data_IF_472160288446
#
_entry.id   IF_472160288446
#
_cell.length_a   1.000
_cell.length_b   1.000
_cell.length_c   1.000
_cell.angle_alpha   90.00
_cell.angle_beta   90.00
_cell.angle_gamma   90.00
#
_symmetry.space_group_name_H-M   'P 1'
#
loop_
_entity.id
_entity.type
_entity.pdbx_description
1 polymer ?
#
# COMPACT_ATOMS: atom_id res chain seq x y z
N UNK A 1 14.56 -0.12 9.23
CA UNK A 1 13.42 -0.27 8.64
C UNK A 1 13.63 -0.58 7.41
N UNK A 2 14.22 -0.17 6.05
CA UNK A 2 14.51 -0.42 4.52
C UNK A 2 14.61 -2.03 4.64
N UNK A 3 15.54 -2.67 4.92
CA UNK A 3 15.64 -4.07 4.97
C UNK A 3 13.93 -4.92 5.22
N UNK A 4 13.74 -4.67 6.08
CA UNK A 4 12.41 -5.05 6.72
C UNK A 4 11.53 -4.71 5.72
N UNK A 5 11.22 -3.48 5.24
CA UNK A 5 10.14 -3.04 4.20
C UNK A 5 10.08 -3.73 2.29
N UNK A 6 11.67 -3.95 2.03
CA UNK A 6 12.01 -5.12 0.93
C UNK A 6 11.75 -6.22 1.20
N UNK A 7 11.34 -6.76 1.97
CA UNK A 7 11.04 -8.09 2.31
C UNK A 7 9.85 -8.35 1.83
N UNK A 8 8.87 -7.28 1.53
CA UNK A 8 7.52 -7.30 1.56
C UNK A 8 7.22 -6.87 0.32
N UNK A 9 8.30 -6.68 -0.65
CA UNK A 9 7.73 -6.00 -2.56
C UNK A 9 7.60 -7.43 -3.15
N UNK A 10 7.03 -8.60 -3.08
CA UNK A 10 6.55 -9.44 -3.36
C UNK A 10 5.89 -9.96 -2.73
N UNK A 11 5.03 -9.38 -1.92
CA UNK A 11 4.04 -9.94 -0.80
C UNK A 11 2.96 -10.17 -1.76
N UNK A 12 2.07 -11.67 -1.69
CA UNK A 12 1.28 -12.01 -2.74
C UNK A 12 0.02 -12.53 -2.21
N UNK A 13 -0.16 -12.32 -0.80
CA UNK A 13 -1.56 -12.14 -0.03
C UNK A 13 -2.34 -11.04 0.38
N UNK A 14 -3.76 -10.77 1.89
CA UNK A 14 -4.34 -10.01 1.51
C UNK A 14 -2.97 -8.57 1.65
N UNK A 15 -3.55 -7.27 1.55
CA UNK A 15 -2.79 -6.63 1.97
C UNK A 15 -3.11 -5.72 3.27
N UNK A 16 -2.27 -5.63 3.80
CA UNK A 16 -1.97 -5.61 5.47
C UNK A 16 -1.46 -3.92 5.78
N UNK A 17 -2.13 -3.27 6.86
CA UNK A 17 -1.24 -2.69 7.68
C UNK A 17 0.07 -2.72 8.81
N UNK A 18 1.31 -2.58 8.45
CA UNK A 18 2.65 -3.62 8.84
C UNK A 18 3.37 -2.70 9.90
N UNK A 19 2.81 -2.57 11.18
CA UNK A 19 3.69 -1.92 12.40
C UNK A 19 4.87 -2.15 12.38
N UNK A 20 6.18 -1.84 12.68
CA UNK A 20 7.33 -2.20 12.73
C UNK A 20 7.80 -1.39 14.57
N UNK A 21 8.90 -1.32 14.78
CA UNK A 21 9.93 -1.70 15.92
C UNK A 21 11.16 -2.47 15.73
N UNK A 22 12.24 -1.67 16.14
CA UNK A 22 12.95 -1.91 16.80
C UNK A 22 14.14 -1.34 17.45
N UNK A 23 15.18 -1.33 18.05
CA UNK A 23 16.06 -0.60 18.87
C UNK A 23 16.41 1.23 18.38
N UNK A 24 16.53 1.62 17.48
CA UNK A 24 16.67 2.92 17.01
C UNK A 24 15.15 2.90 16.06
N UNK A 25 14.17 2.55 15.78
CA UNK A 25 12.98 3.16 14.60
C UNK A 25 12.04 2.53 15.10
N UNK A 26 10.84 3.35 14.44
CA UNK A 26 9.16 3.08 14.67
C UNK A 26 8.75 2.85 12.90
N UNK A 27 8.44 2.19 12.22
CA UNK A 27 7.31 2.38 11.07
C UNK A 27 6.16 1.58 10.88
N UNK A 28 5.69 1.97 9.96
CA UNK A 28 4.70 1.44 9.30
C UNK A 28 4.60 1.37 7.23
N UNK A 29 4.57 0.41 6.96
CA UNK A 29 4.19 0.51 5.55
C UNK A 29 2.74 -0.26 5.23
N UNK A 30 2.28 0.33 4.54
CA UNK A 30 1.13 -0.85 3.29
C UNK A 30 1.71 -1.96 2.69
N UNK A 31 1.54 -2.90 2.86
CA UNK A 31 1.80 -4.38 2.12
C UNK A 31 0.95 -4.73 1.07
N UNK A 32 1.02 -4.88 -0.07
CA UNK A 32 0.06 -5.78 -0.76
C UNK A 32 0.36 -5.12 -2.37
N UNK A 33 -0.37 -5.74 -3.25
CA UNK A 33 -0.19 -4.85 -4.94
C UNK A 33 -1.68 -3.89 -4.92
N UNK A 34 -1.48 -2.37 -5.13
CA UNK A 34 -2.33 -1.97 -5.93
C UNK A 34 -2.52 -2.18 -7.28
N UNK A 35 -3.82 -2.58 -7.71
CA UNK A 35 -3.93 -2.00 -9.11
C UNK A 35 -4.33 -0.25 -9.51
N UNK A 36 -3.37 0.09 -10.48
CA UNK A 36 -3.79 1.31 -11.17
C UNK A 36 -5.14 0.95 -12.29
N UNK A 37 -6.00 1.83 -11.76
CA UNK A 37 -7.62 1.95 -12.38
C UNK A 37 -7.61 3.09 -13.37
N UNK A 38 -8.32 2.61 -14.48
CA UNK A 38 -8.26 3.47 -15.78
C UNK A 38 -9.60 4.39 -15.65
N UNK A 39 -10.81 3.99 -14.81
CA UNK A 39 -11.70 4.74 -14.13
C UNK A 39 -12.49 4.48 -12.93
N UNK A 40 -12.93 5.09 -12.60
CA UNK A 40 -13.89 4.88 -10.51
C UNK A 40 -13.32 4.45 -9.73
N UNK A 41 -13.30 4.62 -8.66
CA UNK A 41 -13.03 4.55 -7.44
C UNK A 41 -13.26 2.81 -6.71
N UNK A 42 -13.74 2.01 -7.31
CA UNK A 42 -14.19 0.40 -6.92
C UNK A 42 -14.92 0.24 -5.36
N UNK A 43 -15.99 1.90 -5.77
CA UNK A 43 -17.16 1.77 -4.92
C UNK A 43 -18.59 0.73 -5.66
N UNK A 44 -18.01 0.83 -6.79
CA UNK A 44 -19.50 0.36 -7.67
C UNK A 44 -18.62 -0.87 -8.78
N UNK A 45 -19.58 -1.79 -9.75
CA UNK A 45 -19.67 -2.65 -10.75
C UNK A 45 -19.01 -1.25 -12.32
N UNK A 46 -18.14 -1.31 -12.70
CA UNK A 46 -17.82 -0.85 -13.96
C UNK A 46 -17.95 -1.75 -15.27
N UNK A 47 -17.97 -0.66 -16.10
CA UNK A 47 -18.89 -1.57 -17.62
C UNK A 47 -17.23 -2.53 -17.86
N UNK A 48 -17.43 -3.49 -17.98
CA UNK A 48 -16.31 -4.36 -18.15
C UNK A 48 -16.05 -4.40 -19.77
N UNK A 49 -16.79 -4.03 -20.56
CA UNK A 49 -16.39 -3.54 -22.26
C UNK A 49 -15.97 -2.50 -22.32
N UNK A 50 -15.60 -1.52 -21.49
CA UNK A 50 -15.77 0.01 -21.77
C UNK A 50 -14.05 0.09 -21.61
N UNK A 51 -13.21 0.05 -22.87
CA UNK A 51 -11.87 0.24 -22.54
C UNK A 51 -10.64 1.01 -21.55
N UNK A 52 -12.06 2.66 -21.09
CA UNK A 52 -11.80 3.73 -20.63
C UNK A 52 -11.58 2.60 -18.83
N UNK A 53 -11.98 1.27 -18.54
CA UNK A 53 -12.68 1.28 -17.31
C UNK A 53 -11.71 -0.28 -16.89
N UNK A 54 -10.82 -0.42 -18.09
CA UNK A 54 -9.74 -1.23 -17.56
C UNK A 54 -8.12 -0.81 -17.15
N UNK A 55 -7.47 -1.38 -16.26
CA UNK A 55 -6.76 -1.39 -15.33
C UNK A 55 -5.48 -1.06 -15.82
N UNK A 56 -4.45 -0.47 -16.01
CA UNK A 56 -3.27 -0.42 -16.45
C UNK A 56 -2.68 -1.84 -16.11
N UNK A 57 -1.39 -2.69 -16.95
CA UNK A 57 -0.75 -3.38 -16.76
C UNK A 57 -0.06 -3.79 -16.05
N UNK A 58 0.82 -2.70 -15.13
CA UNK A 58 0.86 -2.76 -13.97
C UNK A 58 0.40 -2.33 -13.07
N UNK A 59 0.82 -2.60 -11.43
CA UNK A 59 0.34 -1.89 -10.62
C UNK A 59 0.94 -0.56 -10.31
N UNK A 60 0.50 -0.32 -9.26
CA UNK A 60 1.42 0.92 -8.38
C UNK A 60 2.50 0.34 -7.92
N UNK A 61 3.68 1.26 -8.07
CA UNK A 61 5.03 0.96 -8.13
C UNK A 61 5.33 0.88 -6.50
N UNK A 62 5.78 -0.38 -6.31
CA UNK A 62 6.17 -0.73 -4.58
C UNK A 62 6.67 0.44 -3.96
N UNK A 63 7.63 1.71 -4.79
CA UNK A 63 7.91 2.71 -4.35
C UNK A 63 7.30 3.72 -4.28
N UNK A 64 5.92 3.96 -4.46
CA UNK A 64 4.84 4.85 -4.40
C UNK A 64 4.26 4.70 -3.66
N UNK A 65 3.88 3.44 -2.76
CA UNK A 65 3.35 2.47 -1.70
C UNK A 65 3.17 3.21 -0.56
N UNK A 66 2.86 3.78 0.15
CA UNK A 66 2.69 4.52 1.23
C UNK A 66 3.42 3.68 2.57
N UNK A 67 4.39 4.46 3.17
CA UNK A 67 5.03 3.89 4.16
C UNK A 67 5.47 4.87 4.83
N UNK A 68 6.06 5.09 6.45
CA UNK A 68 6.52 6.15 7.51
C UNK A 68 7.53 5.47 7.54
N UNK A 69 9.30 6.15 8.29
CA UNK A 69 9.59 5.60 9.59
C UNK A 69 10.42 7.08 10.49
N UNK A 70 10.37 6.86 11.58
CA UNK A 70 10.65 7.79 12.36
C UNK A 70 9.89 9.19 11.95
N UNK A 71 8.75 9.17 12.28
CA UNK A 71 7.77 10.25 11.94
C UNK A 71 8.05 11.33 13.02
N UNK A 72 7.93 12.86 13.10
CA UNK A 72 8.28 13.66 14.16
C UNK A 72 7.27 13.75 15.10
N UNK A 73 6.35 12.95 15.08
CA UNK A 73 5.44 12.64 16.21
C UNK A 73 5.64 11.56 17.30
N UNK A 74 7.00 10.80 17.09
CA UNK A 74 7.41 9.88 17.76
C UNK A 74 6.56 8.95 18.05
N UNK A 75 5.13 8.51 17.03
CA UNK A 75 4.53 7.41 16.89
C UNK A 75 3.82 6.99 15.59
N UNK A 76 3.19 5.79 15.53
CA UNK A 76 2.70 5.62 14.58
C UNK A 76 1.34 4.61 15.26
N UNK A 77 0.18 4.92 14.35
CA UNK A 77 -0.59 4.31 14.62
C UNK A 77 -1.89 4.00 13.28
N UNK A 78 -2.15 3.10 13.01
CA UNK A 78 -3.38 2.09 12.21
C UNK A 78 -4.49 1.58 13.03
N UNK A 79 -5.64 1.93 12.03
CA UNK A 79 -6.57 1.47 12.81
C UNK A 79 -7.67 1.11 12.03
N UNK A 80 -7.58 0.93 10.84
CA UNK A 80 -8.13 0.57 9.88
C UNK A 80 -8.98 1.46 8.95
N UNK A 81 -8.38 2.85 9.52
CA UNK A 81 -9.02 4.47 9.04
C UNK A 81 -7.93 4.49 8.12
N UNK A 82 -8.48 5.38 6.97
CA UNK A 82 -7.79 5.56 5.94
C UNK A 82 -6.28 6.12 6.25
N UNK A 83 -4.95 6.32 5.65
CA UNK A 83 -3.88 6.14 5.83
C UNK A 83 -3.38 8.02 5.47
#
# INVERSE_FOLDING_TARGET
FDEFRDRFRRWSSAPLNVAYADDESIGWQLIGSAPQRGAGGGTIPTAAADPATAWHQDPVPFEEMPHVVDPPGDFVATANNLP
#
